data_IF_611821073699
#
_entry.id   IF_611821073699
#
_cell.length_a   1.000
_cell.length_b   1.000
_cell.length_c   1.000
_cell.angle_alpha   90.00
_cell.angle_beta   90.00
_cell.angle_gamma   90.00
#
_symmetry.space_group_name_H-M   'P 1'
#
loop_
_entity.id
_entity.type
_entity.pdbx_description
1 polymer ?
#
# COMPACT_ATOMS: atom_id res chain seq x y z
N UNK A 1 -13.41 -10.67 17.05
CA UNK A 1 -13.46 -11.20 18.83
C UNK A 1 -12.23 -10.00 18.78
N UNK A 2 -12.33 -9.50 19.83
CA UNK A 2 -11.38 -8.57 20.47
C UNK A 2 -9.94 -9.54 20.75
N UNK A 3 -8.87 -9.35 20.05
CA UNK A 3 -7.76 -9.81 20.71
C UNK A 3 -7.43 -9.99 21.32
N UNK A 4 -6.62 -10.92 22.10
CA UNK A 4 -6.09 -11.32 23.56
C UNK A 4 -4.89 -10.61 23.36
N UNK A 5 -4.65 -9.98 24.95
CA UNK A 5 -3.91 -9.03 25.50
C UNK A 5 -2.89 -9.87 26.51
N UNK A 6 -1.37 -10.10 26.15
CA UNK A 6 -0.64 -10.89 27.56
C UNK A 6 0.35 -9.95 27.99
N UNK A 7 0.25 -9.66 28.82
CA UNK A 7 1.16 -8.92 30.06
C UNK A 7 2.60 -9.65 29.25
N UNK A 8 3.69 -8.52 30.00
CA UNK A 8 4.92 -8.72 29.69
C UNK A 8 5.29 -10.20 30.27
N UNK A 9 4.73 -10.65 31.43
CA UNK A 9 5.33 -11.95 32.09
C UNK A 9 4.81 -13.10 31.26
N UNK A 10 3.03 -13.24 30.82
CA UNK A 10 3.15 -14.21 29.94
C UNK A 10 3.90 -13.98 28.72
N UNK A 11 4.22 -13.09 28.06
CA UNK A 11 4.83 -12.95 26.43
C UNK A 11 6.26 -13.94 26.77
N UNK A 12 6.82 -13.32 27.99
CA UNK A 12 8.19 -13.89 28.36
C UNK A 12 8.35 -15.42 28.11
N UNK A 13 7.32 -16.02 29.00
CA UNK A 13 7.21 -17.54 29.19
C UNK A 13 6.78 -18.46 28.28
N UNK A 14 5.38 -17.42 27.34
CA UNK A 14 5.58 -17.74 25.71
C UNK A 14 6.39 -17.87 24.95
N UNK A 15 7.54 -16.96 25.09
CA UNK A 15 8.33 -16.45 23.39
C UNK A 15 9.93 -17.36 24.49
N UNK A 16 9.95 -17.45 25.71
CA UNK A 16 11.28 -17.53 25.95
C UNK A 16 12.52 -16.73 26.81
N UNK A 17 11.50 -15.53 26.43
CA UNK A 17 12.74 -14.89 26.15
C UNK A 17 12.83 -13.49 27.88
N UNK A 18 13.71 -13.33 27.84
CA UNK A 18 13.57 -12.02 29.38
C UNK A 18 13.20 -10.80 29.33
N UNK A 19 12.46 -10.49 30.23
CA UNK A 19 11.63 -9.48 29.91
C UNK A 19 12.29 -8.03 29.28
N UNK A 20 13.86 -7.77 29.37
CA UNK A 20 14.63 -6.81 28.85
C UNK A 20 14.61 -6.61 27.75
N UNK A 21 14.86 -7.86 27.11
CA UNK A 21 14.37 -8.27 25.17
C UNK A 21 13.54 -7.63 24.51
N UNK A 22 12.25 -8.24 25.65
CA UNK A 22 11.18 -7.46 24.85
C UNK A 22 11.01 -5.54 25.01
N UNK A 23 11.45 -5.44 26.30
CA UNK A 23 11.50 -3.89 26.31
C UNK A 23 12.56 -3.58 25.48
N UNK A 24 13.38 -3.64 24.97
CA UNK A 24 14.46 -3.10 24.27
C UNK A 24 14.06 -3.35 22.88
N UNK A 25 13.02 -4.40 22.41
CA UNK A 25 12.32 -4.37 21.17
C UNK A 25 11.10 -3.31 20.68
N UNK A 26 10.15 -3.02 22.02
CA UNK A 26 9.63 -2.33 22.11
C UNK A 26 10.16 -0.76 22.24
N UNK A 27 11.37 -0.61 22.25
CA UNK A 27 11.88 0.71 22.36
C UNK A 27 12.72 0.77 20.89
N UNK A 28 13.01 0.06 20.54
CA UNK A 28 13.63 -0.09 18.85
C UNK A 28 12.06 -0.53 17.99
N UNK A 29 11.05 -0.49 18.29
CA UNK A 29 10.06 -0.83 17.15
C UNK A 29 10.43 -2.03 16.37
N UNK A 30 10.69 -3.03 17.06
CA UNK A 30 10.47 -4.34 16.86
C UNK A 30 9.79 -5.34 16.61
N UNK A 31 8.46 -4.70 18.23
CA UNK A 31 7.79 -5.67 18.81
C UNK A 31 6.53 -4.43 18.97
N UNK A 32 5.70 -4.97 18.67
CA UNK A 32 4.34 -4.21 18.74
C UNK A 32 3.53 -4.42 20.29
N UNK A 33 2.79 -3.38 20.90
CA UNK A 33 3.34 -3.22 22.20
C UNK A 33 1.74 -2.23 21.94
N UNK A 34 0.89 -2.84 23.07
CA UNK A 34 -0.66 -1.70 23.45
C UNK A 34 0.10 -1.68 24.83
N UNK A 35 -0.34 0.06 25.17
CA UNK A 35 -0.58 0.56 26.42
C UNK A 35 -1.53 0.39 27.26
N UNK A 36 -1.90 0.13 28.61
CA UNK A 36 -3.08 0.61 29.05
C UNK A 36 -3.33 1.63 29.92
N UNK A 37 -4.23 2.17 30.29
CA UNK A 37 -4.26 3.55 30.29
C UNK A 37 -3.56 3.68 31.75
N UNK A 38 -2.96 2.90 32.21
CA UNK A 38 -1.84 2.68 33.37
C UNK A 38 -0.74 2.57 32.67
N UNK A 39 -0.25 2.61 32.09
CA UNK A 39 1.15 2.82 30.68
C UNK A 39 1.68 1.47 31.07
N UNK A 40 1.29 0.83 31.58
CA UNK A 40 1.56 -1.44 31.35
C UNK A 40 1.61 -1.91 29.90
N UNK A 41 2.66 -2.57 29.98
CA UNK A 41 2.70 -2.76 28.63
C UNK A 41 1.62 -4.33 28.21
N UNK A 42 0.97 -4.19 26.99
CA UNK A 42 0.53 -5.10 26.77
C UNK A 42 0.64 -6.30 25.05
N UNK A 43 0.99 -7.43 24.96
CA UNK A 43 1.99 -7.71 23.95
C UNK A 43 0.39 -8.61 23.54
N UNK A 44 0.41 -8.37 21.74
CA UNK A 44 -1.16 -9.14 21.22
C UNK A 44 -0.22 -10.26 20.82
N UNK A 45 -1.76 -10.99 20.64
CA UNK A 45 -1.70 -12.59 20.65
C UNK A 45 -1.19 -12.59 19.11
N UNK A 46 -1.31 -12.25 18.67
CA UNK A 46 -0.51 -12.07 16.85
C UNK A 46 0.71 -11.77 17.33
N UNK A 47 1.02 -10.90 17.73
CA UNK A 47 2.61 -10.40 18.21
C UNK A 47 3.48 -12.00 18.74
N UNK A 48 3.06 -12.13 18.97
CA UNK A 48 3.22 -13.66 20.20
C UNK A 48 3.58 -14.48 19.11
N UNK A 49 2.38 -15.02 18.02
CA UNK A 49 2.29 -15.88 17.39
C UNK A 49 3.93 -15.59 16.21
N UNK A 50 3.48 -14.58 15.78
CA UNK A 50 4.74 -13.95 15.33
C UNK A 50 5.82 -14.04 15.28
N UNK A 51 6.72 -14.06 16.92
CA UNK A 51 7.89 -13.95 17.21
C UNK A 51 7.96 -15.55 17.21
N UNK A 52 7.03 -16.37 17.28
CA UNK A 52 7.06 -17.81 17.88
C UNK A 52 7.38 -18.50 16.37
N UNK A 53 7.64 -17.37 15.41
CA UNK A 53 7.52 -18.02 13.75
C UNK A 53 6.46 -19.04 13.12
N UNK A 54 4.99 -18.83 14.04
CA UNK A 54 3.85 -18.97 13.37
C UNK A 54 3.52 -18.01 12.60
N UNK A 55 2.75 -18.26 11.62
CA UNK A 55 2.72 -17.61 10.49
C UNK A 55 1.18 -17.56 10.35
N UNK A 56 0.87 -16.20 10.81
CA UNK A 56 -1.19 -15.70 11.31
C UNK A 56 -0.92 -16.06 9.84
N UNK A 57 -2.76 -16.63 10.04
CA UNK A 57 -3.36 -16.61 8.81
C UNK A 57 -3.07 -15.38 7.63
N UNK A 58 -2.36 -15.50 6.68
CA UNK A 58 -1.86 -14.18 5.98
C UNK A 58 -2.79 -14.24 4.75
N UNK A 59 -3.26 -13.10 4.85
CA UNK A 59 -4.47 -12.75 3.87
C UNK A 59 -4.39 -12.38 2.56
N UNK A 60 -4.95 -13.07 1.60
CA UNK A 60 -4.88 -12.50 0.13
C UNK A 60 -5.58 -11.44 0.35
N UNK A 61 -4.96 -10.08 -0.48
CA UNK A 61 -5.45 -9.14 -0.81
C UNK A 61 -5.86 -8.53 -2.00
N UNK A 62 -6.90 -7.89 -2.62
CA UNK A 62 -7.00 -7.48 -3.86
C UNK A 62 -6.68 -5.81 -3.98
N UNK A 63 -5.80 -5.58 -4.55
CA UNK A 63 -5.95 -3.76 -4.68
C UNK A 63 -5.78 -3.22 -5.81
N UNK A 64 -7.38 -2.35 -6.05
CA UNK A 64 -7.49 -1.80 -7.37
C UNK A 64 -7.42 -0.01 -7.34
N UNK A 65 -7.32 0.87 -8.15
CA UNK A 65 -7.11 1.73 -8.03
C UNK A 65 -7.58 2.64 -9.19
N UNK A 66 -8.14 4.05 -8.92
CA UNK A 66 -8.48 4.87 -10.32
C UNK A 66 -7.76 5.94 -9.82
N UNK A 67 -7.45 6.88 -11.14
CA UNK A 67 -6.89 8.35 -10.97
C UNK A 67 -8.07 9.59 -10.37
N UNK A 68 -8.82 9.19 -11.09
CA UNK A 68 -9.88 10.49 -10.29
C UNK A 68 -11.29 9.69 -9.94
N UNK A 69 -11.91 10.80 -9.33
CA UNK A 69 -13.45 10.12 -8.60
C UNK A 69 -14.28 10.04 -9.76
N UNK A 70 -14.56 10.54 -11.00
CA UNK A 70 -15.09 10.57 -12.37
C UNK A 70 -15.13 8.91 -12.91
N UNK A 71 -13.82 8.22 -12.57
CA UNK A 71 -13.97 7.04 -13.17
C UNK A 71 -14.13 5.50 -11.87
N UNK A 72 -15.07 6.15 -10.97
CA UNK A 72 -15.76 5.23 -9.78
C UNK A 72 -16.49 3.40 -10.44
N UNK A 73 -17.04 3.85 -11.33
CA UNK A 73 -17.29 2.60 -12.41
C UNK A 73 -15.88 1.54 -12.93
N UNK A 74 -14.77 2.26 -12.96
CA UNK A 74 -13.98 1.55 -13.59
C UNK A 74 -13.35 0.63 -12.36
N UNK A 75 -13.29 1.74 -11.08
CA UNK A 75 -12.98 1.03 -10.26
C UNK A 75 -13.78 0.13 -9.60
N UNK A 76 -14.81 -0.27 -9.56
CA UNK A 76 -15.86 -1.06 -9.28
C UNK A 76 -15.64 -2.48 -10.08
N UNK A 77 -15.85 -2.21 -10.84
CA UNK A 77 -15.41 -3.57 -12.08
C UNK A 77 -13.70 -4.41 -11.79
N UNK A 78 -12.61 -2.96 -11.37
CA UNK A 78 -11.47 -4.09 -11.07
C UNK A 78 -12.00 -4.48 -9.92
N UNK A 79 -12.72 -4.15 -8.73
CA UNK A 79 -13.12 -5.20 -7.63
C UNK A 79 -13.88 -5.82 -8.04
N UNK A 80 -15.09 -5.93 -8.35
CA UNK A 80 -16.08 -7.40 -8.84
C UNK A 80 -15.11 -7.84 -9.48
N UNK A 81 -14.02 -7.94 -10.49
CA UNK A 81 -13.16 -9.01 -11.60
C UNK A 81 -12.06 -9.63 -10.34
N UNK A 82 -11.52 -8.64 -9.42
CA UNK A 82 -11.23 -9.39 -7.90
C UNK A 82 -11.76 -10.16 -7.06
N UNK A 83 -13.39 -10.09 -6.80
CA UNK A 83 -13.89 -11.13 -6.80
C UNK A 83 -14.09 -11.89 -6.53
N UNK A 84 -14.56 -12.27 -8.29
CA UNK A 84 -14.86 -13.05 -9.28
C UNK A 84 -13.80 -13.88 -9.04
N UNK A 85 -12.31 -13.72 -8.88
CA UNK A 85 -11.32 -14.51 -8.70
C UNK A 85 -11.10 -14.98 -7.28
N UNK A 86 -11.98 -14.92 -6.67
CA UNK A 86 -11.94 -15.11 -5.17
C UNK A 86 -11.29 -14.65 -3.83
N UNK A 87 -11.12 -13.12 -4.06
CA UNK A 87 -10.07 -12.41 -3.86
C UNK A 87 -11.09 -11.53 -2.59
N UNK A 88 -11.28 -12.08 -1.22
CA UNK A 88 -12.58 -11.28 -0.28
C UNK A 88 -12.45 -10.29 0.24
N UNK A 89 -10.86 -9.73 0.52
CA UNK A 89 -10.68 -8.30 0.53
C UNK A 89 -10.45 -7.75 -0.44
N UNK A 90 -10.50 -6.21 -0.63
CA UNK A 90 -9.91 -5.75 -1.81
C UNK A 90 -9.70 -4.10 -1.02
N UNK A 91 -8.23 -3.68 -1.41
CA UNK A 91 -8.23 -2.35 -0.88
C UNK A 91 -8.04 -1.49 -1.97
N UNK A 92 -8.95 -0.43 -1.86
CA UNK A 92 -9.12 0.86 -2.95
C UNK A 92 -8.49 1.90 -2.65
N UNK A 93 -8.18 2.86 -3.76
CA UNK A 93 -8.21 4.14 -3.73
C UNK A 93 -8.15 4.80 -5.42
N UNK A 94 -8.45 6.30 -4.87
CA UNK A 94 -8.91 7.34 -6.03
C UNK A 94 -7.42 8.05 -5.73
N UNK A 95 -6.69 8.15 -6.98
CA UNK A 95 -5.27 8.90 -6.87
C UNK A 95 -4.67 8.50 -7.35
N UNK A 96 -3.81 9.77 -8.21
CA UNK A 96 -2.75 8.99 -9.63
C UNK A 96 -1.51 7.77 -8.62
N UNK A 97 -1.34 7.25 -9.59
CA UNK A 97 -0.04 6.17 -9.26
C UNK A 97 1.23 6.43 -9.08
N UNK A 98 1.32 7.88 -9.34
CA UNK A 98 2.20 9.23 -8.30
C UNK A 98 2.66 9.45 -7.23
N UNK A 99 1.19 9.59 -6.49
CA UNK A 99 0.75 10.01 -5.19
C UNK A 99 1.24 8.42 -3.99
N UNK A 100 2.15 8.96 -3.70
CA UNK A 100 2.53 7.60 -2.20
C UNK A 100 2.32 8.06 -1.21
N UNK A 101 1.46 8.66 -0.86
CA UNK A 101 0.26 9.26 0.18
C UNK A 101 -0.69 8.61 0.21
N UNK A 102 -1.38 7.54 -0.78
CA UNK A 102 -2.70 7.04 -0.75
C UNK A 102 -3.05 6.49 0.65
N UNK A 103 -4.11 6.24 0.72
CA UNK A 103 -4.66 5.63 2.06
C UNK A 103 -4.34 4.32 2.18
N UNK A 104 -4.96 3.75 1.37
CA UNK A 104 -5.43 2.14 0.55
C UNK A 104 -3.69 1.74 0.60
N UNK A 105 -3.13 2.53 -0.71
CA UNK A 105 -1.60 1.83 -0.30
C UNK A 105 -0.76 2.13 0.90
N UNK A 106 -0.67 2.86 1.58
CA UNK A 106 -0.33 2.67 2.89
C UNK A 106 -0.45 1.78 3.63
N UNK A 107 -1.71 1.77 3.66
CA UNK A 107 -2.51 0.94 4.66
C UNK A 107 -1.85 -0.80 4.34
N UNK A 108 -2.24 -0.96 2.80
CA UNK A 108 -1.42 -2.44 2.37
C UNK A 108 -0.20 -2.66 2.66
N UNK A 109 0.85 -1.59 2.72
CA UNK A 109 2.04 -1.23 2.85
C UNK A 109 2.78 -1.74 4.45
N UNK A 110 1.73 -1.24 5.33
CA UNK A 110 1.99 -1.56 6.74
C UNK A 110 1.60 -2.47 7.14
N UNK A 111 0.53 -3.38 6.13
CA UNK A 111 -0.09 -4.92 6.70
C UNK A 111 1.24 -6.15 5.80
N UNK A 112 1.46 -5.57 5.03
CA UNK A 112 2.81 -5.86 4.38
C UNK A 112 4.10 -5.95 5.34
N UNK A 113 4.02 -4.91 5.47
CA UNK A 113 5.66 -4.84 6.67
C UNK A 113 5.41 -5.66 8.09
N UNK A 114 4.08 -5.99 8.48
CA UNK A 114 3.57 -6.39 9.70
C UNK A 114 3.71 -8.42 9.33
N UNK A 115 3.87 -8.34 7.87
CA UNK A 115 4.12 -10.11 7.86
C UNK A 115 2.36 -11.02 7.81
N UNK A 116 1.33 -9.68 7.43
CA UNK A 116 -0.32 -9.95 7.60
C UNK A 116 -0.93 -10.59 6.27
N UNK A 117 0.12 -10.18 5.12
CA UNK A 117 -0.58 -10.09 4.10
C UNK A 117 0.38 -11.66 3.20
N UNK A 118 -0.35 -12.46 2.62
CA UNK A 118 0.25 -13.44 1.81
C UNK A 118 0.58 -13.14 0.47
N UNK A 119 0.05 -13.16 -0.29
CA UNK A 119 -0.54 -12.33 -1.88
C UNK A 119 -1.42 -11.19 -1.85
N UNK A 120 -0.76 -10.37 -2.57
CA UNK A 120 -1.81 -8.77 -3.83
C UNK A 120 -1.42 -9.51 -4.78
N UNK A 121 -3.19 -9.39 -5.11
CA UNK A 121 -3.26 -9.41 -6.48
C UNK A 121 -4.21 -7.97 -6.85
N UNK A 122 -4.12 -7.66 -8.43
CA UNK A 122 -4.18 -6.68 -8.95
C UNK A 122 -3.91 -6.79 -10.43
N UNK A 123 -4.38 -6.12 -11.09
CA UNK A 123 -5.39 -6.37 -12.52
C UNK A 123 -3.63 -5.54 -13.72
N UNK A 124 -3.28 -4.77 -13.04
CA UNK A 124 -2.23 -4.39 -13.59
C UNK A 124 -0.81 -3.55 -12.51
N UNK A 125 0.18 -3.50 -12.95
CA UNK A 125 1.29 -3.11 -11.99
C UNK A 125 1.09 -1.58 -12.00
N UNK A 126 0.82 -0.95 -12.68
CA UNK A 126 0.53 0.61 -12.36
C UNK A 126 -0.65 0.76 -11.21
N UNK A 127 -1.22 0.06 -10.97
CA UNK A 127 -2.54 -0.19 -10.11
C UNK A 127 -1.96 0.74 -8.54
N UNK A 128 -0.54 -0.44 -8.49
CA UNK A 128 0.59 -0.37 -7.17
C UNK A 128 0.98 1.33 -7.01
N UNK A 129 1.76 1.09 -8.37
CA UNK A 129 2.79 2.35 -7.88
C UNK A 129 3.01 2.57 -9.99
N UNK A 130 2.83 4.25 -10.19
CA UNK A 130 3.57 4.34 -11.64
C UNK A 130 4.94 3.92 -11.77
N UNK A 131 6.05 3.95 -10.70
CA UNK A 131 7.69 4.17 -10.51
C UNK A 131 7.45 3.12 -9.50
N UNK A 132 8.66 2.62 -9.51
CA UNK A 132 9.37 1.43 -8.61
C UNK A 132 9.12 0.23 -8.55
N UNK A 133 7.88 -0.38 -9.43
CA UNK A 133 7.24 -1.68 -9.18
C UNK A 133 8.08 -2.69 -8.50
N UNK A 134 9.42 -2.49 -9.07
CA UNK A 134 10.90 -3.68 -8.94
C UNK A 134 10.72 -3.96 -7.48
N UNK A 135 11.03 -2.72 -7.21
CA UNK A 135 11.42 -2.20 -5.80
C UNK A 135 10.42 -2.34 -4.89
N UNK A 136 9.04 -2.52 -4.69
CA UNK A 136 7.83 -2.49 -3.91
C UNK A 136 7.84 -3.93 -4.26
N UNK A 137 8.08 -4.90 -5.47
CA UNK A 137 7.87 -6.30 -5.10
C UNK A 137 9.05 -6.89 -4.63
N UNK A 138 9.77 -6.31 -4.45
CA UNK A 138 11.31 -6.55 -3.57
C UNK A 138 10.99 -6.77 -2.12
N UNK A 139 10.68 -5.92 -1.65
CA UNK A 139 10.01 -4.99 -0.26
C UNK A 139 9.08 -6.18 0.18
N UNK A 140 8.50 -6.27 -0.61
CA UNK A 140 7.01 -7.78 -0.24
C UNK A 140 7.61 -8.92 -0.33
N UNK A 141 8.56 -9.44 -1.42
CA UNK A 141 9.02 -10.62 -0.90
C UNK A 141 9.95 -10.88 0.32
N UNK A 142 11.36 -9.71 0.57
CA UNK A 142 11.58 -9.67 2.00
C UNK A 142 10.77 -10.01 3.11
N UNK A 143 9.23 -9.81 3.23
CA UNK A 143 7.86 -9.90 3.71
C UNK A 143 7.19 -11.36 3.80
N UNK A 144 7.63 -11.81 2.65
CA UNK A 144 6.95 -13.05 2.21
C UNK A 144 5.94 -12.84 1.30
N UNK A 145 5.46 -11.70 1.04
CA UNK A 145 4.39 -11.43 0.18
C UNK A 145 4.77 -12.05 -1.22
N UNK A 146 3.22 -12.52 -1.66
CA UNK A 146 3.66 -12.46 -3.52
C UNK A 146 3.23 -11.48 -3.93
N UNK A 147 3.28 -10.82 -4.89
CA UNK A 147 1.97 -9.60 -6.04
C UNK A 147 2.01 -11.14 -7.37
N UNK A 148 0.36 -10.80 -7.41
CA UNK A 148 0.47 -11.55 -9.06
C UNK A 148 -0.49 -10.45 -9.21
N UNK A 149 -0.42 -10.03 -11.03
CA UNK A 149 -0.77 -9.21 -11.85
C UNK A 149 -1.77 -9.62 -12.76
N UNK A 150 -2.51 -9.85 -12.70
CA UNK A 150 -3.55 -10.50 -13.86
C UNK A 150 -3.26 -10.08 -15.17
N UNK A 151 -2.58 -8.61 -15.62
CA UNK A 151 -2.59 -8.64 -16.75
C UNK A 151 -3.77 -8.51 -18.00
N UNK A 152 -5.11 -8.32 -17.54
CA UNK A 152 -6.17 -8.08 -18.46
C UNK A 152 -6.33 -7.53 -19.51
N UNK A 153 -6.39 -7.61 -20.98
CA UNK A 153 -6.89 -7.14 -21.70
C UNK A 153 -7.92 -6.26 -22.43
N UNK A 154 -9.35 -6.67 -21.39
CA UNK A 154 -10.23 -6.06 -21.88
C UNK A 154 -11.21 -4.60 -21.19
N UNK A 155 -10.11 -4.65 -19.87
CA UNK A 155 -10.06 -3.39 -19.41
C UNK A 155 -9.60 -1.83 -20.25
N UNK A 156 -10.11 -0.67 -20.56
CA UNK A 156 -9.79 0.11 -21.12
C UNK A 156 -8.55 1.12 -20.15
N UNK A 157 -7.74 0.98 -21.61
CA UNK A 157 -6.04 1.59 -21.32
C UNK A 157 -5.83 2.18 -20.30
N UNK A 158 -4.32 2.46 -19.98
CA UNK A 158 -4.09 3.45 -18.78
C UNK A 158 -3.04 4.30 -19.72
N UNK A 159 -3.43 4.08 -20.77
CA UNK A 159 -3.32 5.58 -21.76
C UNK A 159 -3.72 6.93 -21.05
N UNK A 160 -4.96 7.15 -21.02
CA UNK A 160 -5.08 8.34 -20.54
C UNK A 160 -5.16 8.69 -18.70
N UNK A 161 -4.90 7.78 -17.85
CA UNK A 161 -3.96 8.00 -16.63
C UNK A 161 -2.41 8.34 -17.07
N UNK A 162 -1.86 7.74 -17.86
CA UNK A 162 -0.44 8.13 -18.10
C UNK A 162 -0.35 9.51 -18.67
N UNK A 163 -0.89 9.70 -19.64
CA UNK A 163 -1.29 11.05 -20.21
C UNK A 163 -1.18 12.25 -19.07
N UNK A 164 -1.88 12.16 -18.23
CA UNK A 164 -2.08 12.86 -17.25
C UNK A 164 -1.31 13.14 -15.90
N UNK A 165 -0.72 11.45 -15.65
CA UNK A 165 0.45 11.34 -14.55
C UNK A 165 1.53 12.28 -15.69
N UNK A 166 1.98 12.11 -16.59
CA UNK A 166 2.87 12.97 -17.33
C UNK A 166 3.01 14.71 -17.33
N UNK A 167 1.58 14.97 -17.56
CA UNK A 167 1.21 16.38 -17.42
C UNK A 167 1.54 16.77 -15.74
N UNK A 168 0.95 15.71 -14.97
CA UNK A 168 1.53 15.97 -13.58
C UNK A 168 3.12 15.99 -12.80
N UNK A 169 3.83 15.08 -13.80
CA UNK A 169 4.96 14.97 -14.24
C UNK A 169 5.66 16.86 -14.67
N UNK A 170 5.84 17.07 -15.90
CA UNK A 170 5.95 18.36 -16.31
C UNK A 170 5.22 20.07 -15.13
N UNK A 171 4.19 19.29 -14.71
CA UNK A 171 3.60 20.49 -14.28
C UNK A 171 4.47 20.94 -12.92
N UNK A 172 4.81 19.57 -11.49
CA UNK A 172 6.14 19.43 -10.70
C UNK A 172 7.09 20.72 -10.88
N UNK A 173 7.80 20.00 -12.33
CA UNK A 173 8.84 20.31 -12.95
C UNK A 173 8.77 21.77 -13.25
N UNK A 174 7.97 22.45 -14.06
CA UNK A 174 7.98 23.29 -14.18
C UNK A 174 7.46 24.54 -13.23
N UNK A 175 6.55 24.36 -11.62
CA UNK A 175 6.48 24.96 -10.80
C UNK A 175 7.73 25.30 -10.07
N UNK A 176 8.70 23.86 -10.24
CA UNK A 176 10.37 24.61 -9.35
C UNK A 176 10.97 25.01 -9.98
N UNK A 177 11.05 24.94 -11.50
CA UNK A 177 12.03 25.85 -12.65
C UNK A 177 11.97 27.31 -12.41
N UNK A 178 10.69 27.40 -12.47
CA UNK A 178 9.87 29.17 -12.88
C UNK A 178 9.23 29.71 -11.88
N UNK A 179 8.94 29.06 -10.43
CA UNK A 179 8.39 29.45 -9.81
C UNK A 179 6.40 29.46 -10.24
N UNK A 180 5.38 29.40 -8.96
CA UNK A 180 4.36 29.37 -9.29
C UNK A 180 3.24 30.22 -9.81
N UNK A 181 4.36 31.53 -9.94
CA UNK A 181 3.78 32.75 -10.80
C UNK A 181 3.64 33.26 -12.05
N UNK A 182 4.73 31.96 -12.97
CA UNK A 182 5.21 32.14 -14.15
C UNK A 182 3.94 32.35 -14.91
N UNK A 183 3.92 33.01 -16.01
CA UNK A 183 3.15 32.74 -17.27
C UNK A 183 3.26 31.67 -18.04
N UNK A 184 4.55 31.28 -18.39
CA UNK A 184 5.06 30.43 -18.93
C UNK A 184 5.09 29.02 -18.18
N UNK A 185 4.87 28.65 -17.06
CA UNK A 185 3.95 27.24 -16.18
C UNK A 185 2.93 27.02 -17.21
N UNK A 186 1.49 28.01 -17.26
CA UNK A 186 0.72 27.97 -18.13
C UNK A 186 0.75 27.41 -19.12
N UNK A 187 1.63 28.05 -20.08
CA UNK A 187 1.92 27.80 -21.73
C UNK A 187 2.92 26.47 -21.55
N UNK A 188 3.36 26.03 -20.93
CA UNK A 188 4.31 24.30 -20.77
C UNK A 188 3.23 23.63 -20.61
N UNK A 189 2.29 24.19 -19.51
CA UNK A 189 1.41 22.80 -19.18
C UNK A 189 0.16 22.33 -20.45
N UNK A 190 -0.07 23.57 -20.41
CA UNK A 190 -1.08 23.32 -22.18
C UNK A 190 -0.62 22.91 -23.37
N UNK A 191 0.79 23.81 -23.59
CA UNK A 191 1.16 22.97 -24.68
C UNK A 191 1.49 21.26 -24.30
N UNK A 192 1.84 20.72 -23.39
CA UNK A 192 1.92 19.23 -23.07
C UNK A 192 0.56 18.59 -23.57
N UNK A 193 -0.70 19.42 -22.72
CA UNK A 193 -1.78 19.08 -22.78
C UNK A 193 -2.50 18.59 -24.28
N UNK A 194 -2.15 19.93 -24.86
CA UNK A 194 -2.68 19.81 -26.64
C UNK A 194 -1.43 18.30 -27.11
N UNK A 195 -0.25 18.37 -27.26
CA UNK A 195 0.59 17.45 -27.94
C UNK A 195 0.01 15.95 -27.76
N UNK A 196 -0.15 15.97 -26.23
CA UNK A 196 -1.25 14.52 -26.11
C UNK A 196 -2.25 14.42 -26.53
N UNK A 197 -3.22 15.31 -26.71
CA UNK A 197 -4.68 15.30 -27.28
C UNK A 197 -4.43 14.74 -28.77
N UNK A 198 -3.52 14.64 -29.17
CA UNK A 198 -3.30 14.55 -30.63
C UNK A 198 -3.26 13.42 -31.35
N UNK A 199 -2.30 12.51 -30.10
CA UNK A 199 -1.36 11.59 -30.22
C UNK A 199 -2.67 9.94 -29.72
#
# INVERSE_FOLDING_TARGET
>A
MPERLYTLKEACLLLGLHPRTIQKWDKQGKIRVVRTLGGRRRIPESEIRRLQGERGIRSVIGYARVSSATQKDDLERQVEYLRQRGVQEVITDIGSGLNEKRKGFLRLLDRVLHNEVDKVVMLYEDRLTRFGFDILKRVFEVHGTSIDVLNQVEMKSPQQELVDDLVTIISRFSGKMYGLRSHRHKEVVERAKNLFAQA
#
